data_IF_534056704568
#
_entry.id   IF_534056704568
#
_cell.length_a   1.000
_cell.length_b   1.000
_cell.length_c   1.000
_cell.angle_alpha   90.00
_cell.angle_beta   90.00
_cell.angle_gamma   90.00
#
_symmetry.space_group_name_H-M   'P 1'
#
loop_
_entity.id
_entity.type
_entity.pdbx_description
1 polymer ?
#
# COMPACT_ATOMS: atom_id res chain seq x y z
N UNK A 1 -14.79 -21.80 -24.23
CA UNK A 1 -14.39 -20.38 -23.34
C UNK A 1 -13.39 -20.38 -24.52
N UNK A 2 -13.07 -18.99 -25.15
CA UNK A 2 -12.29 -18.74 -25.96
C UNK A 2 -11.66 -18.01 -25.55
N UNK A 3 -10.02 -18.65 -26.40
CA UNK A 3 -8.67 -18.62 -25.52
C UNK A 3 -8.38 -17.32 -25.73
N UNK A 4 -7.94 -16.40 -24.84
CA UNK A 4 -7.61 -14.94 -25.24
C UNK A 4 -5.79 -15.00 -25.10
N UNK A 5 -5.81 -15.26 -27.18
CA UNK A 5 -3.94 -15.02 -27.21
C UNK A 5 -3.65 -13.69 -27.06
N UNK A 6 -2.71 -13.80 -26.34
CA UNK A 6 -1.61 -12.76 -26.38
C UNK A 6 -1.13 -12.54 -27.46
N UNK A 7 -1.13 -11.28 -28.56
CA UNK A 7 -0.56 -11.10 -29.95
C UNK A 7 0.57 -10.83 -30.13
N UNK A 8 0.57 -9.69 -28.70
CA UNK A 8 1.68 -8.68 -28.73
C UNK A 8 1.38 -7.77 -27.44
N UNK A 9 3.29 -7.85 -26.85
CA UNK A 9 3.24 -7.17 -25.86
C UNK A 9 4.32 -5.59 -25.83
N UNK A 10 3.98 -4.37 -25.70
CA UNK A 10 4.23 -3.02 -26.11
C UNK A 10 4.80 -2.37 -24.37
N UNK A 11 5.70 -2.24 -24.12
CA UNK A 11 6.24 -1.77 -23.10
C UNK A 11 6.74 -0.08 -23.63
N UNK A 12 6.58 0.69 -22.27
CA UNK A 12 7.16 2.20 -23.08
C UNK A 12 7.43 3.16 -21.58
N UNK A 13 8.53 4.01 -21.51
CA UNK A 13 8.67 4.27 -20.46
C UNK A 13 7.48 6.02 -19.98
N UNK A 14 6.73 6.53 -19.15
CA UNK A 14 6.35 7.35 -18.94
C UNK A 14 6.99 7.83 -17.37
N UNK A 15 6.16 8.95 -16.92
CA UNK A 15 6.76 9.79 -15.85
C UNK A 15 5.59 9.24 -14.71
N UNK A 16 6.18 9.36 -13.63
CA UNK A 16 5.56 9.06 -11.98
C UNK A 16 5.14 10.27 -11.57
N UNK A 17 4.45 10.46 -10.28
CA UNK A 17 4.15 11.22 -9.89
C UNK A 17 5.00 12.21 -8.95
N UNK A 18 6.28 11.52 -9.29
CA UNK A 18 7.23 12.40 -8.53
C UNK A 18 8.44 13.23 -9.78
N UNK A 19 7.93 12.96 -10.67
CA UNK A 19 8.90 12.80 -12.33
C UNK A 19 9.94 12.18 -12.48
N UNK A 20 9.77 11.06 -11.94
CA UNK A 20 10.85 10.14 -12.45
C UNK A 20 10.43 9.44 -13.49
N UNK A 21 11.23 9.03 -14.02
CA UNK A 21 10.67 7.59 -14.98
C UNK A 21 10.24 6.16 -14.83
N UNK A 22 9.08 5.57 -15.11
CA UNK A 22 8.23 4.24 -14.63
C UNK A 22 7.71 3.48 -15.87
N UNK A 23 7.67 2.42 -15.59
CA UNK A 23 7.28 1.24 -16.73
C UNK A 23 5.87 1.30 -16.80
N UNK A 24 5.43 1.41 -18.42
CA UNK A 24 4.05 0.99 -18.98
C UNK A 24 3.99 -0.02 -20.04
N UNK A 25 3.22 -0.74 -19.67
CA UNK A 25 3.14 -1.86 -20.76
C UNK A 25 1.34 -1.68 -20.94
N UNK A 26 1.44 -2.64 -22.40
CA UNK A 26 0.04 -2.48 -23.20
C UNK A 26 0.23 -3.98 -23.70
N UNK A 27 -0.96 -4.74 -23.73
CA UNK A 27 -1.02 -6.60 -24.26
C UNK A 27 -2.41 -6.46 -24.91
N UNK A 28 -2.09 -6.79 -26.42
CA UNK A 28 -2.75 -6.58 -27.30
C UNK A 28 -3.33 -8.21 -27.55
N UNK A 29 -4.49 -8.57 -27.41
CA UNK A 29 -5.65 -9.87 -27.85
C UNK A 29 -5.88 -9.99 -29.16
N UNK A 30 -5.75 -11.08 -29.66
CA UNK A 30 -6.27 -11.38 -30.78
C UNK A 30 -7.40 -11.01 -31.06
N UNK A 31 -8.70 -10.96 -30.38
CA UNK A 31 -9.55 -10.51 -30.96
C UNK A 31 -9.79 -8.48 -30.81
N UNK A 32 -8.53 -7.98 -30.98
CA UNK A 32 -8.62 -6.54 -30.64
C UNK A 32 -8.21 -5.77 -29.12
N UNK A 33 -8.68 -6.83 -28.24
CA UNK A 33 -8.68 -6.07 -26.47
C UNK A 33 -6.84 -5.51 -26.58
N UNK A 34 -7.32 -4.57 -26.00
CA UNK A 34 -5.88 -3.65 -25.05
C UNK A 34 -5.90 -3.77 -23.76
N UNK A 35 -5.24 -3.98 -22.89
CA UNK A 35 -4.93 -3.87 -21.99
C UNK A 35 -3.64 -3.06 -20.98
N UNK A 36 -3.92 -2.09 -20.50
CA UNK A 36 -2.78 -1.67 -19.91
C UNK A 36 -2.40 -1.59 -18.68
N UNK A 37 -0.99 -1.70 -18.07
CA UNK A 37 -0.68 -1.83 -16.66
C UNK A 37 0.40 -1.12 -16.33
N UNK A 38 0.53 0.32 -15.63
CA UNK A 38 2.00 0.31 -15.01
C UNK A 38 2.26 0.22 -13.68
N UNK A 39 3.74 0.45 -13.41
CA UNK A 39 4.29 0.18 -12.07
C UNK A 39 4.91 0.84 -11.63
N UNK A 40 4.49 1.22 -10.24
CA UNK A 40 4.21 2.22 -9.26
C UNK A 40 6.30 1.86 -8.88
N UNK A 41 6.85 3.42 -7.98
CA UNK A 41 8.13 2.77 -7.90
C UNK A 41 8.25 3.92 -6.49
N UNK A 42 9.23 3.31 -5.36
CA UNK A 42 8.96 3.45 -4.25
C UNK A 42 10.25 4.82 -3.90
N UNK A 43 10.12 5.13 -3.16
CA UNK A 43 11.32 6.48 -2.08
C UNK A 43 12.68 5.71 -1.78
N UNK A 44 11.72 4.71 -0.59
CA UNK A 44 12.59 3.76 -0.16
C UNK A 44 12.47 2.33 -0.53
N UNK A 45 13.18 1.39 -0.33
CA UNK A 45 12.83 0.33 -1.10
C UNK A 45 13.51 -0.70 0.07
N UNK A 46 12.48 -1.31 0.54
CA UNK A 46 13.31 -2.82 1.73
C UNK A 46 14.49 -3.08 1.23
N UNK A 47 15.24 -3.72 1.86
CA UNK A 47 16.10 -4.61 1.17
C UNK A 47 15.99 -6.03 0.33
N UNK A 48 14.48 -6.47 1.02
CA UNK A 48 14.79 -7.76 0.42
C UNK A 48 13.38 -8.20 -0.67
N UNK A 49 13.21 -6.19 -1.17
CA UNK A 49 12.13 -5.76 -2.49
C UNK A 49 12.45 -7.03 -3.82
N UNK A 50 12.08 -7.24 -4.74
CA UNK A 50 12.63 -7.23 -6.00
C UNK A 50 12.86 -6.43 -7.06
N UNK A 51 13.71 -6.29 -7.26
CA UNK A 51 14.46 -5.67 -7.98
C UNK A 51 13.51 -4.65 -8.98
N UNK A 52 13.56 -3.27 -8.73
CA UNK A 52 13.18 -1.73 -9.81
C UNK A 52 14.56 -2.04 -11.24
N UNK A 53 14.55 -2.70 -11.65
CA UNK A 53 15.18 -2.31 -12.68
C UNK A 53 15.25 -0.82 -13.65
N UNK A 54 16.87 -0.14 -13.03
CA UNK A 54 17.26 1.01 -13.52
C UNK A 54 18.32 1.25 -14.55
N UNK A 55 18.53 1.93 -15.15
CA UNK A 55 19.91 2.03 -16.14
C UNK A 55 21.44 2.34 -15.59
N UNK A 56 20.89 3.01 -14.61
CA UNK A 56 22.01 3.60 -14.21
C UNK A 56 22.99 4.89 -14.69
N UNK A 57 22.70 5.28 -16.03
CA UNK A 57 23.24 5.86 -16.83
C UNK A 57 23.01 7.32 -16.51
N UNK A 58 23.74 8.48 -15.79
CA UNK A 58 23.94 9.28 -15.32
C UNK A 58 23.32 10.43 -15.95
N UNK A 59 23.37 10.35 -17.40
CA UNK A 59 23.24 11.48 -18.32
C UNK A 59 21.41 11.37 -18.67
N UNK A 60 21.14 10.66 -18.43
CA UNK A 60 19.47 10.26 -18.36
C UNK A 60 19.10 10.25 -17.72
N UNK A 61 18.17 11.34 -16.77
CA UNK A 61 17.30 11.43 -15.19
C UNK A 61 18.33 10.70 -14.29
N UNK A 62 19.50 11.12 -14.17
CA UNK A 62 20.38 11.28 -13.57
C UNK A 62 20.52 9.74 -13.05
N UNK A 63 20.61 8.85 -13.83
CA UNK A 63 20.35 7.45 -13.49
C UNK A 63 19.17 6.73 -13.61
N UNK A 64 18.39 6.93 -13.35
CA UNK A 64 16.76 6.40 -12.91
C UNK A 64 16.07 6.29 -14.53
N UNK A 65 16.65 6.55 -15.28
CA UNK A 65 15.90 5.60 -16.74
C UNK A 65 15.42 4.19 -17.00
N UNK A 66 14.87 4.03 -17.54
CA UNK A 66 13.73 2.70 -17.29
C UNK A 66 14.40 1.88 -18.64
N UNK A 67 14.85 2.87 -19.84
CA UNK A 67 14.91 1.66 -21.11
C UNK A 67 15.77 0.44 -20.89
N UNK A 68 15.96 0.09 -20.47
CA UNK A 68 16.49 -1.62 -20.55
C UNK A 68 15.58 -2.48 -20.31
N UNK A 69 14.41 -2.02 -18.80
CA UNK A 69 12.97 -2.46 -18.65
C UNK A 69 12.23 -2.13 -19.69
N UNK A 70 11.91 -1.52 -19.84
CA UNK A 70 11.24 -1.44 -21.96
C UNK A 70 11.47 -1.89 -22.71
N UNK A 71 12.90 -2.19 -22.93
CA UNK A 71 13.57 -3.15 -23.78
C UNK A 71 12.95 -4.68 -23.54
N UNK A 72 13.70 -5.36 -22.50
CA UNK A 72 13.02 -6.55 -21.92
C UNK A 72 11.95 -6.66 -22.45
N UNK A 73 10.33 -6.20 -21.97
CA UNK A 73 9.30 -6.18 -22.17
C UNK A 73 9.11 -5.98 -23.81
N UNK A 74 9.69 -5.63 -24.82
CA UNK A 74 9.47 -5.38 -26.08
C UNK A 74 10.26 -6.72 -26.81
N UNK A 75 10.85 -7.12 -26.39
CA UNK A 75 11.93 -8.34 -26.41
C UNK A 75 11.38 -9.70 -25.87
N UNK A 76 12.61 -9.87 -24.68
CA UNK A 76 12.32 -11.16 -24.17
C UNK A 76 10.75 -11.37 -23.38
N UNK A 77 9.89 -10.76 -22.83
CA UNK A 77 8.99 -10.71 -22.30
C UNK A 77 7.85 -10.59 -23.54
N UNK A 78 8.01 -10.18 -24.39
CA UNK A 78 6.97 -9.96 -26.08
C UNK A 78 6.85 -11.57 -25.95
N UNK A 79 8.67 -12.34 -26.46
CA UNK A 79 8.49 -13.47 -26.91
C UNK A 79 8.22 -14.52 -26.01
N UNK A 80 8.09 -14.52 -25.12
CA UNK A 80 7.93 -15.17 -23.94
C UNK A 80 6.50 -15.13 -23.83
N UNK A 81 5.75 -14.22 -23.77
CA UNK A 81 4.11 -14.60 -23.18
C UNK A 81 3.49 -14.08 -24.40
N UNK A 82 4.01 -14.37 -25.96
CA UNK A 82 3.58 -14.65 -26.85
C UNK A 82 2.82 -15.65 -27.74
N UNK A 83 1.39 -16.16 -27.83
CA UNK A 83 0.74 -17.20 -28.09
C UNK A 83 -0.10 -17.49 -26.64
N UNK A 84 0.45 -17.00 -25.57
CA UNK A 84 -0.05 -17.52 -24.03
C UNK A 84 -1.86 -17.38 -23.74
N UNK A 85 -1.98 -17.79 -23.04
CA UNK A 85 -3.79 -17.27 -22.80
C UNK A 85 -3.71 -16.38 -21.61
N UNK A 86 -4.06 -15.07 -21.31
CA UNK A 86 -4.04 -13.41 -21.14
C UNK A 86 -5.10 -14.06 -19.65
N UNK A 87 -6.11 -14.99 -19.83
CA UNK A 87 -6.99 -15.11 -18.85
C UNK A 87 -6.01 -16.03 -17.46
N UNK A 88 -5.18 -16.73 -17.92
CA UNK A 88 -4.18 -17.82 -17.08
C UNK A 88 -3.20 -16.77 -16.62
N UNK A 89 -3.39 -16.02 -15.30
CA UNK A 89 -2.43 -15.08 -15.14
C UNK A 89 -1.17 -15.67 -14.50
N UNK A 90 -1.61 -16.59 -13.65
CA UNK A 90 -0.61 -17.87 -13.19
C UNK A 90 0.24 -18.33 -14.17
N UNK A 91 0.05 -18.95 -15.14
CA UNK A 91 0.96 -18.97 -16.26
C UNK A 91 1.40 -18.23 -16.96
N UNK A 92 1.15 -16.87 -17.49
CA UNK A 92 1.57 -15.55 -17.98
C UNK A 92 2.78 -15.07 -17.12
N UNK A 93 2.17 -14.96 -15.49
CA UNK A 93 3.64 -14.68 -14.46
C UNK A 93 4.80 -15.34 -14.90
N UNK A 94 4.05 -16.83 -14.16
CA UNK A 94 5.49 -17.62 -14.28
C UNK A 94 6.20 -17.77 -15.52
N UNK A 95 6.15 -18.20 -16.61
CA UNK A 95 6.60 -17.77 -17.57
C UNK A 95 7.40 -16.59 -17.53
N UNK A 96 6.90 -15.34 -17.38
CA UNK A 96 8.14 -13.97 -17.41
C UNK A 96 9.08 -14.55 -16.11
N UNK A 97 8.60 -15.34 -14.64
CA UNK A 97 9.37 -14.98 -13.80
C UNK A 97 10.64 -16.27 -13.95
N UNK A 98 10.51 -16.98 -14.74
CA UNK A 98 11.26 -18.17 -15.41
C UNK A 98 12.13 -17.61 -16.47
N UNK A 99 11.50 -16.79 -17.07
CA UNK A 99 12.61 -16.16 -18.56
C UNK A 99 13.60 -15.68 -17.86
N UNK A 100 13.54 -14.60 -16.70
CA UNK A 100 13.86 -13.87 -15.45
C UNK A 100 15.67 -14.98 -14.48
N UNK A 101 15.14 -15.82 -14.44
CA UNK A 101 15.55 -17.10 -13.85
C UNK A 101 16.43 -16.73 -12.46
N UNK A 102 16.22 -15.10 -12.09
CA UNK A 102 16.73 -14.86 -10.75
C UNK A 102 15.41 -14.96 -9.58
N UNK A 103 15.97 -15.05 -8.57
CA UNK A 103 15.11 -14.47 -6.79
C UNK A 103 14.56 -13.79 -6.89
N UNK A 104 15.38 -11.94 -7.29
CA UNK A 104 14.77 -10.98 -6.96
C UNK A 104 14.43 -10.31 -8.13
N UNK A 105 14.20 -10.67 -9.45
CA UNK A 105 13.83 -10.61 -11.05
C UNK A 105 15.12 -9.64 -11.39
N UNK A 106 16.25 -9.17 -11.01
CA UNK A 106 17.30 -8.64 -11.61
C UNK A 106 17.55 -8.42 -13.09
N UNK A 107 17.48 -10.06 -13.55
CA UNK A 107 17.29 -9.87 -15.32
C UNK A 107 16.40 -8.86 -15.79
N UNK A 108 15.13 -9.31 -15.96
CA UNK A 108 14.35 -8.44 -16.66
C UNK A 108 13.82 -7.19 -16.12
N UNK A 109 13.38 -7.16 -14.88
CA UNK A 109 13.47 -6.40 -14.02
C UNK A 109 12.09 -6.51 -13.21
N UNK A 110 11.12 -6.27 -12.06
CA UNK A 110 9.92 -6.74 -11.90
C UNK A 110 9.06 -5.41 -12.10
N UNK A 111 9.71 -4.12 -12.15
CA UNK A 111 9.41 -3.20 -12.80
C UNK A 111 8.52 -3.50 -14.01
N UNK A 112 9.42 -4.25 -15.22
CA UNK A 112 8.54 -4.69 -16.72
C UNK A 112 8.08 -5.81 -15.88
N UNK A 113 8.48 -6.78 -15.54
CA UNK A 113 7.09 -8.20 -15.20
C UNK A 113 5.93 -7.53 -14.65
N UNK A 114 5.91 -6.76 -13.69
CA UNK A 114 4.98 -6.33 -13.51
C UNK A 114 3.87 -5.52 -14.14
N UNK A 115 4.14 -4.36 -14.80
CA UNK A 115 3.85 -4.23 -15.84
C UNK A 115 2.85 -4.80 -16.78
N UNK A 116 3.93 -5.94 -17.45
CA UNK A 116 2.82 -6.92 -18.01
C UNK A 116 1.71 -7.52 -17.19
N UNK A 117 2.42 -7.89 -16.32
CA UNK A 117 1.40 -9.02 -15.62
C UNK A 117 -0.09 -8.67 -15.23
N UNK A 118 -0.25 -6.82 -15.07
CA UNK A 118 -1.12 -6.13 -14.62
C UNK A 118 -2.20 -5.60 -16.59
N UNK A 119 -1.24 -5.21 -17.23
CA UNK A 119 -1.91 -5.12 -18.68
C UNK A 119 -2.56 -6.48 -18.80
N UNK A 120 -1.90 -7.77 -18.85
CA UNK A 120 -2.47 -9.54 -19.26
C UNK A 120 -4.10 -9.53 -18.53
N UNK A 121 -3.98 -9.36 -17.09
CA UNK A 121 -4.94 -8.93 -16.52
C UNK A 121 -5.99 -8.27 -16.86
N UNK A 122 -6.02 -7.05 -17.06
CA UNK A 122 -6.66 -6.11 -17.91
C UNK A 122 -6.99 -6.50 -18.79
N UNK A 123 -6.61 -6.91 -19.54
CA UNK A 123 -7.14 -7.11 -21.30
C UNK A 123 -7.64 -8.34 -21.04
N UNK A 124 -7.53 -9.41 -20.18
CA UNK A 124 -8.26 -10.49 -20.46
C UNK A 124 -9.23 -9.99 -19.27
N UNK A 125 -9.61 -9.07 -18.84
CA UNK A 125 -10.71 -8.70 -17.62
C UNK A 125 -11.77 -8.26 -19.16
N UNK A 126 -11.34 -6.83 -19.89
CA UNK A 126 -11.88 -5.86 -20.06
C UNK A 126 -12.65 -7.26 -21.99
N UNK A 127 -11.50 -8.58 -22.02
CA UNK A 127 -11.90 -9.12 -23.46
C UNK A 127 -12.97 -10.35 -23.10
N UNK A 128 -13.48 -10.21 -21.62
CA UNK A 128 -14.57 -11.11 -21.05
C UNK A 128 -15.45 -10.43 -20.85
N UNK A 129 -15.55 -8.90 -20.63
CA UNK A 129 -16.74 -8.22 -20.49
C UNK A 129 -17.06 -7.89 -19.20
N UNK A 130 -15.96 -8.38 -17.93
CA UNK A 130 -16.01 -8.48 -16.88
C UNK A 130 -15.39 -6.83 -15.86
N UNK A 131 -15.37 -6.63 -14.83
CA UNK A 131 -14.69 -6.07 -14.23
C UNK A 131 -13.29 -6.76 -13.83
N UNK A 132 -12.26 -5.67 -13.50
CA UNK A 132 -11.03 -6.58 -13.03
C UNK A 132 -11.04 -6.95 -11.87
N UNK A 133 -11.77 -5.86 -10.58
CA UNK A 133 -12.06 -6.56 -9.61
C UNK A 133 -12.46 -7.92 -9.21
N UNK A 134 -13.79 -8.26 -10.61
CA UNK A 134 -14.45 -9.61 -10.49
C UNK A 134 -13.51 -10.88 -11.41
N UNK A 135 -13.16 -10.18 -12.26
CA UNK A 135 -11.65 -10.67 -12.75
C UNK A 135 -11.10 -11.51 -12.31
N UNK A 136 -10.43 -10.61 -11.20
CA UNK A 136 -9.12 -11.18 -9.79
C UNK A 136 -9.62 -11.75 -8.61
N UNK A 137 -10.93 -11.67 -8.04
CA UNK A 137 -11.69 -11.99 -7.54
C UNK A 137 -13.03 -12.87 -7.36
N UNK A 138 -13.63 -13.17 -8.52
CA UNK A 138 -14.58 -13.92 -8.78
C UNK A 138 -15.78 -13.23 -8.09
N UNK A 139 -16.86 -13.73 -8.06
CA UNK A 139 -18.21 -13.36 -7.36
C UNK A 139 -18.03 -12.55 -5.82
N UNK A 140 -16.81 -13.51 -5.23
CA UNK A 140 -16.95 -12.94 -3.52
C UNK A 140 -16.39 -11.30 -3.07
N UNK A 141 -15.60 -11.10 -4.49
CA UNK A 141 -15.34 -9.46 -4.07
C UNK A 141 -16.14 -8.28 -4.36
N UNK A 142 -16.60 -7.94 -2.98
CA UNK A 142 -17.84 -7.26 -2.82
C UNK A 142 -17.63 -6.46 -1.43
N UNK A 143 -16.00 -6.25 -0.79
CA UNK A 143 -16.09 -5.92 0.23
C UNK A 143 -15.10 -4.42 0.04
N UNK A 144 -15.60 -3.42 0.30
CA UNK A 144 -15.25 -1.91 0.12
C UNK A 144 -14.47 -1.80 0.94
N UNK A 145 -13.12 -1.37 0.71
CA UNK A 145 -11.62 -1.36 2.32
C UNK A 145 -12.68 0.03 2.55
N UNK A 146 -11.54 -0.11 3.66
CA UNK A 146 -12.14 1.08 4.79
C UNK A 146 -10.55 2.22 4.18
N UNK A 147 -10.45 3.32 3.72
CA UNK A 147 -9.58 4.02 3.33
C UNK A 147 -8.34 4.25 4.94
N UNK A 148 -7.22 4.17 4.83
CA UNK A 148 -5.95 4.58 5.65
C UNK A 148 -5.51 5.78 5.11
N UNK A 149 -6.05 6.87 5.28
CA UNK A 149 -5.83 8.48 4.64
C UNK A 149 -4.86 9.16 4.85
N UNK A 150 -3.56 8.88 4.55
CA UNK A 150 -2.65 9.86 4.75
C UNK A 150 -2.63 11.07 4.71
N UNK A 151 -2.61 12.02 5.90
CA UNK A 151 -3.38 13.36 5.77
C UNK A 151 -1.92 14.40 6.67
N UNK A 152 -1.17 13.59 7.39
CA UNK A 152 -0.11 14.35 7.92
C UNK A 152 1.42 13.63 7.89
N UNK A 153 2.11 14.33 6.96
CA UNK A 153 3.37 13.64 7.06
C UNK A 153 4.43 13.92 7.96
N UNK A 154 5.54 12.99 8.31
CA UNK A 154 6.75 13.28 8.76
C UNK A 154 8.46 12.79 8.35
N UNK A 155 9.17 12.11 9.00
CA UNK A 155 9.99 10.83 8.62
C UNK A 155 10.64 11.44 7.42
N UNK A 156 10.67 10.87 6.41
CA UNK A 156 11.50 10.96 5.38
C UNK A 156 10.62 10.79 4.25
N UNK A 157 9.08 11.46 4.58
CA UNK A 157 8.51 11.63 3.69
C UNK A 157 8.09 13.26 3.55
N UNK A 158 9.09 14.01 4.74
CA UNK A 158 8.31 15.42 5.04
C UNK A 158 10.16 15.94 5.34
N UNK A 159 10.70 17.55 5.02
CA UNK A 159 11.67 18.14 5.60
C UNK A 159 10.92 18.40 6.77
N UNK A 160 10.47 18.14 7.79
CA UNK A 160 9.96 18.73 9.28
C UNK A 160 10.49 18.44 10.41
N UNK A 161 9.88 18.24 11.55
CA UNK A 161 10.37 17.88 13.04
C UNK A 161 9.78 16.18 13.19
N UNK A 162 8.88 16.28 12.49
CA UNK A 162 7.85 14.70 13.40
C UNK A 162 8.86 13.63 12.70
N UNK A 163 9.13 12.72 13.62
CA UNK A 163 9.72 11.49 13.39
C UNK A 163 9.28 10.52 12.73
N UNK A 164 7.40 10.52 13.21
CA UNK A 164 6.93 8.96 12.54
C UNK A 164 6.72 9.53 10.53
N UNK A 165 6.45 8.81 10.34
CA UNK A 165 6.38 8.77 8.47
C UNK A 165 5.15 9.33 8.02
N UNK A 166 4.00 8.41 8.47
CA UNK A 166 2.43 8.89 8.02
C UNK A 166 1.74 9.07 9.36
N UNK A 167 0.73 9.83 9.34
CA UNK A 167 -0.40 9.82 10.12
C UNK A 167 -1.70 9.65 9.35
N UNK A 168 -2.31 8.75 9.44
CA UNK A 168 -3.45 8.25 8.80
C UNK A 168 -4.75 8.01 9.43
N UNK A 169 -5.86 8.88 8.75
CA UNK A 169 -7.18 8.48 9.73
C UNK A 169 -8.39 7.67 8.63
N UNK A 170 -9.03 6.61 9.24
CA UNK A 170 -9.53 5.69 9.17
C UNK A 170 -11.11 6.40 9.50
N UNK A 171 -12.15 6.26 8.62
CA UNK A 171 -13.55 6.58 8.94
C UNK A 171 -14.47 5.61 9.25
N UNK A 172 -13.38 4.56 9.79
CA UNK A 172 -14.14 2.96 10.58
C UNK A 172 -15.99 3.67 10.85
N UNK A 173 -15.98 4.21 11.67
CA UNK A 173 -17.99 4.69 11.87
C UNK A 173 -18.62 4.94 10.41
N UNK A 174 -18.14 4.94 9.32
CA UNK A 174 -18.99 5.26 8.61
C UNK A 174 -19.75 4.24 8.17
N UNK A 175 -21.13 4.88 7.64
CA UNK A 175 -22.08 3.78 6.37
C UNK A 175 -21.80 3.42 5.84
N UNK A 176 -20.69 3.63 4.27
CA UNK A 176 -19.95 3.12 3.39
C UNK A 176 -18.98 4.15 2.73
N UNK A 177 -18.47 3.13 1.79
CA UNK A 177 -17.41 3.49 1.66
C UNK A 177 -17.48 5.41 0.75
N UNK A 178 -18.63 5.56 -0.09
CA UNK A 178 -18.84 6.99 -0.35
C UNK A 178 -18.61 8.13 0.50
N UNK A 179 -19.67 7.65 1.86
CA UNK A 179 -19.69 9.15 2.96
C UNK A 179 -18.26 8.93 3.33
N UNK A 180 -17.62 7.63 4.15
CA UNK A 180 -16.29 7.31 4.38
C UNK A 180 -15.24 8.00 3.24
N UNK A 181 -15.23 8.09 2.17
CA UNK A 181 -15.03 9.20 1.61
C UNK A 181 -14.77 10.95 1.64
N UNK A 182 -16.02 10.95 2.17
CA UNK A 182 -16.57 12.79 2.12
C UNK A 182 -16.02 13.05 3.65
N UNK A 183 -16.54 12.22 4.67
CA UNK A 183 -15.86 12.45 5.50
C UNK A 183 -14.52 13.06 5.94
N UNK A 184 -13.31 11.82 5.47
CA UNK A 184 -12.02 11.74 4.87
C UNK A 184 -11.50 13.40 4.34
N UNK A 185 -12.49 13.88 3.16
CA UNK A 185 -12.08 15.49 2.56
C UNK A 185 -12.44 16.54 3.52
N UNK A 186 -13.86 16.01 4.42
CA UNK A 186 -13.87 17.31 5.47
C UNK A 186 -13.17 17.33 6.49
N UNK A 187 -12.29 16.30 6.89
CA UNK A 187 -11.01 16.74 8.00
C UNK A 187 -10.25 16.52 7.35
N UNK A 188 -10.11 16.39 5.81
CA UNK A 188 -8.76 16.91 5.54
C UNK A 188 -8.63 18.30 5.19
N UNK A 189 -9.84 19.15 4.81
CA UNK A 189 -10.33 20.64 4.73
C UNK A 189 -9.76 21.24 6.03
N UNK A 190 -10.79 20.86 7.28
CA UNK A 190 -10.85 21.34 8.62
C UNK A 190 -9.52 21.15 8.88
N UNK A 191 -8.29 20.17 8.94
CA UNK A 191 -6.99 20.16 9.29
C UNK A 191 -6.13 20.96 8.09
N UNK A 192 -6.34 21.72 7.11
CA UNK A 192 -5.74 22.62 6.45
C UNK A 192 -6.18 23.88 7.12
N UNK A 193 -7.16 24.09 7.44
CA UNK A 193 -8.03 25.65 7.93
C UNK A 193 -7.21 25.71 9.59
N UNK A 194 -7.20 24.53 10.26
CA UNK A 194 -6.30 24.15 11.90
C UNK A 194 -4.90 24.88 11.61
N UNK A 195 -4.41 24.24 10.49
CA UNK A 195 -2.78 24.17 10.23
C UNK A 195 -2.75 25.82 9.75
N UNK A 196 -3.50 26.83 9.08
CA UNK A 196 -3.47 28.45 8.74
C UNK A 196 -3.49 28.75 9.50
N UNK A 197 -4.20 28.94 10.89
CA UNK A 197 -4.87 29.44 11.69
C UNK A 197 -3.47 29.28 12.79
N UNK A 198 -2.89 28.36 12.91
CA UNK A 198 -1.65 28.69 13.93
C UNK A 198 -0.62 28.99 12.66
N UNK A 199 -0.44 29.47 11.49
CA UNK A 199 0.54 29.95 10.84
C UNK A 199 1.40 28.82 10.40
N UNK A 200 0.96 27.88 10.35
CA UNK A 200 1.85 26.30 9.68
C UNK A 200 2.01 26.17 8.10
N UNK A 201 2.58 25.29 7.44
CA UNK A 201 2.37 25.01 6.14
C UNK A 201 1.26 24.12 6.02
N UNK A 202 0.98 24.32 4.60
CA UNK A 202 0.09 23.07 4.20
C UNK A 202 0.72 22.99 2.80
N UNK A 203 1.50 23.08 2.17
CA UNK A 203 2.33 22.26 1.02
C UNK A 203 2.01 20.73 1.72
N UNK A 204 1.65 19.87 0.58
CA UNK A 204 1.57 18.61 0.57
C UNK A 204 2.81 17.14 0.31
N UNK A 205 3.37 17.04 0.90
CA UNK A 205 4.37 16.15 0.57
C UNK A 205 3.64 14.85 -0.92
N UNK A 206 4.84 13.66 -0.80
CA UNK A 206 4.50 13.13 -1.95
C UNK A 206 3.28 12.40 -1.84
N UNK A 207 2.53 11.82 -0.60
CA UNK A 207 1.45 11.56 -1.03
C UNK A 207 0.27 12.62 -0.98
N UNK A 208 0.32 13.28 -0.52
CA UNK A 208 -1.09 14.59 -0.85
C UNK A 208 -1.11 14.94 0.85
N UNK A 209 -0.55 14.66 1.97
CA UNK A 209 -0.93 14.58 3.21
C UNK A 209 0.00 16.11 3.49
N UNK A 210 -0.65 16.69 4.44
CA UNK A 210 0.59 18.15 5.30
C UNK A 210 1.33 17.89 5.57
N UNK A 211 2.72 18.86 5.26
CA UNK A 211 3.79 18.63 6.08
C UNK A 211 4.48 19.73 7.09
N UNK A 212 3.32 20.06 8.43
CA UNK A 212 4.17 20.49 9.39
C UNK A 212 4.87 21.21 9.87
N UNK A 213 5.86 21.96 9.99
CA UNK A 213 6.72 21.92 11.50
C UNK A 213 5.80 21.75 12.85
N UNK A 214 6.04 20.83 13.42
CA UNK A 214 5.39 20.52 14.90
C UNK A 214 6.51 20.05 15.79
N UNK A 215 6.13 20.51 17.22
CA UNK A 215 6.88 20.27 18.50
C UNK A 215 7.48 18.57 18.58
N UNK A 216 6.55 17.40 18.07
CA UNK A 216 6.67 16.00 18.46
C UNK A 216 5.69 15.49 17.49
N UNK A 217 5.73 14.29 17.34
CA UNK A 217 4.65 13.14 16.54
C UNK A 217 2.99 13.17 17.74
N UNK A 218 3.37 13.52 18.94
CA UNK A 218 1.84 13.42 19.54
C UNK A 218 1.07 14.96 19.49
N UNK A 219 1.91 15.80 18.98
CA UNK A 219 1.13 17.31 18.32
C UNK A 219 0.64 16.94 17.25
N UNK A 220 1.34 16.08 16.54
CA UNK A 220 0.60 15.72 15.21
C UNK A 220 -0.74 14.82 15.00
N UNK A 221 -0.42 14.03 16.22
CA UNK A 221 -1.61 13.84 16.23
C UNK A 221 -2.75 14.27 17.25
N UNK A 222 -2.56 15.40 18.25
CA UNK A 222 -3.31 16.31 18.35
C UNK A 222 -4.10 17.25 17.35
N UNK A 223 -3.30 18.06 16.71
CA UNK A 223 -3.75 18.81 15.33
C UNK A 223 -5.12 17.53 14.69
N UNK A 224 -4.88 16.16 14.48
CA UNK A 224 -5.71 15.52 13.75
C UNK A 224 -6.64 15.18 14.47
N UNK A 225 -6.83 14.85 15.95
CA UNK A 225 -8.28 14.82 16.36
C UNK A 225 -9.05 16.33 16.51
N UNK A 226 -8.21 17.10 16.58
CA UNK A 226 -9.02 18.44 16.47
C UNK A 226 -9.64 18.73 15.39
N UNK A 227 -8.85 18.60 14.22
CA UNK A 227 -9.50 18.55 12.75
C UNK A 227 -10.51 17.40 12.79
N UNK A 228 -10.48 16.67 13.38
CA UNK A 228 -11.90 15.71 12.87
C UNK A 228 -12.78 16.10 13.81
N UNK A 229 -12.79 16.30 15.17
CA UNK A 229 -13.82 17.29 15.79
C UNK A 229 -14.68 18.42 15.31
N UNK A 230 -13.52 19.32 14.47
CA UNK A 230 -13.91 20.63 13.80
C UNK A 230 -14.78 19.87 12.90
N UNK A 231 -14.45 19.30 11.72
CA UNK A 231 -15.45 18.65 10.76
C UNK A 231 -16.66 17.86 11.63
N UNK A 232 -16.65 17.73 12.91
CA UNK A 232 -18.26 17.29 13.04
C UNK A 232 -18.23 15.98 13.89
N UNK A 233 -17.11 15.15 13.66
CA UNK A 233 -17.02 13.72 14.06
C UNK A 233 -16.71 13.51 15.13
N UNK A 234 -16.34 12.44 16.02
CA UNK A 234 -16.35 12.06 16.90
C UNK A 234 -14.80 11.00 16.72
N UNK A 235 -13.76 11.31 17.70
CA UNK A 235 -12.61 10.38 17.34
C UNK A 235 -12.83 9.06 18.39
N UNK A 236 -12.42 7.96 17.77
CA UNK A 236 -12.34 6.99 18.92
C UNK A 236 -13.72 5.93 18.13
N UNK A 237 -14.89 6.57 17.51
CA UNK A 237 -16.47 6.15 17.25
C UNK A 237 -16.39 6.41 15.93
N UNK A 238 -16.41 7.55 15.20
CA UNK A 238 -16.60 7.88 13.56
C UNK A 238 -14.94 7.49 13.29
N UNK A 239 -14.13 8.22 12.87
CA UNK A 239 -12.85 7.53 13.19
C UNK A 239 -11.81 7.26 13.92
N UNK A 240 -10.93 6.55 13.23
CA UNK A 240 -9.47 5.87 14.09
C UNK A 240 -8.08 6.17 13.58
N UNK A 241 -7.05 6.34 14.16
CA UNK A 241 -6.24 6.37 13.63
C UNK A 241 -5.15 5.45 13.28
N UNK A 242 -4.45 5.47 12.11
CA UNK A 242 -3.22 4.63 12.31
C UNK A 242 -2.01 5.50 11.71
N UNK A 243 -0.88 4.92 12.26
CA UNK A 243 0.53 5.19 11.77
C UNK A 243 1.57 4.65 11.40
N UNK A 244 2.09 4.80 10.20
CA UNK A 244 3.24 4.46 9.98
C UNK A 244 5.03 4.80 10.44
N UNK A 245 5.68 4.29 11.07
CA UNK A 245 6.66 4.79 11.57
C UNK A 245 7.77 4.70 10.74
N UNK A 246 7.67 3.35 9.66
CA UNK A 246 9.40 2.98 9.21
C UNK A 246 10.08 3.04 10.16
N UNK A 247 10.48 2.42 11.23
CA UNK A 247 11.22 2.36 12.34
C UNK A 247 12.76 1.44 12.12
N UNK A 248 12.79 0.91 10.24
CA UNK A 248 14.17 0.69 9.79
C UNK A 248 14.94 1.69 9.41
N UNK A 249 14.33 3.21 9.27
CA UNK A 249 15.15 4.42 9.39
C UNK A 249 15.60 4.84 10.55
N UNK A 250 15.57 4.33 11.74
CA UNK A 250 15.60 4.67 12.90
C UNK A 250 16.82 3.80 13.51
N UNK A 251 17.20 2.55 12.95
CA UNK A 251 18.04 1.63 13.44
C UNK A 251 19.86 2.06 13.79
N UNK A 252 19.91 1.95 15.29
CA UNK A 252 21.35 2.97 15.50
C UNK A 252 23.06 2.08 14.78
N UNK A 253 22.31 1.27 13.91
CA UNK A 253 23.92 0.37 13.65
C UNK A 253 23.80 -1.49 14.61
N UNK A 254 22.99 -1.26 15.58
CA UNK A 254 22.94 -2.40 16.69
C UNK A 254 21.76 -2.67 16.92
N UNK A 255 21.51 -4.10 16.36
CA UNK A 255 20.05 -4.51 16.53
C UNK A 255 19.44 -4.17 18.07
N UNK A 256 18.26 -4.11 17.44
CA UNK A 256 17.31 -3.73 18.61
C UNK A 256 17.40 -2.35 19.43
N UNK A 257 18.21 -1.63 18.34
CA UNK A 257 18.68 0.00 19.08
C UNK A 257 18.43 0.69 18.18
N UNK A 258 17.32 2.38 18.83
CA UNK A 258 16.45 3.42 18.29
C UNK A 258 17.24 4.56 18.56
N UNK A 259 17.51 5.25 16.85
CA UNK A 259 18.01 6.80 17.39
C UNK A 259 16.85 7.49 16.25
N UNK A 260 15.97 7.85 16.83
CA UNK A 260 14.94 8.93 16.07
C UNK A 260 15.30 10.01 15.69
N UNK A 261 15.42 9.96 14.08
CA UNK A 261 16.49 10.84 13.38
C UNK A 261 16.22 12.48 13.83
N UNK A 262 14.81 13.03 14.28
CA UNK A 262 14.57 14.60 14.55
C UNK A 262 14.56 14.45 15.84
N UNK A 263 13.57 13.76 16.74
CA UNK A 263 13.90 14.28 18.41
C UNK A 263 15.19 13.74 18.73
N UNK A 264 15.82 13.00 18.48
CA UNK A 264 17.14 12.44 18.82
C UNK A 264 16.97 10.98 19.99
N UNK A 265 15.61 10.73 19.97
CA UNK A 265 15.00 10.15 21.38
C UNK A 265 16.28 8.78 21.11
N UNK A 266 16.23 7.96 21.84
CA UNK A 266 17.01 6.57 21.80
C UNK A 266 16.35 5.78 22.92
N UNK A 267 15.96 4.26 21.79
CA UNK A 267 15.09 3.71 22.70
C UNK A 267 15.58 1.61 22.18
N UNK A 268 15.78 0.98 23.18
CA UNK A 268 15.96 -0.52 23.18
C UNK A 268 14.42 -0.80 22.29
N UNK A 269 14.24 -1.92 21.63
CA UNK A 269 13.33 -2.44 21.38
C UNK A 269 11.68 -2.68 22.31
N UNK A 270 12.45 -2.79 23.92
CA UNK A 270 11.37 -2.61 24.80
C UNK A 270 10.78 -1.65 25.11
N UNK A 271 11.58 -0.47 24.90
CA UNK A 271 11.25 0.80 25.23
C UNK A 271 10.31 1.76 24.23
N UNK A 272 10.47 1.09 22.95
CA UNK A 272 10.16 1.40 21.86
C UNK A 272 8.19 1.14 21.69
N UNK A 273 8.41 -0.53 22.05
CA UNK A 273 7.18 -0.87 22.31
C UNK A 273 6.36 -0.57 23.65
N UNK A 274 7.00 -0.14 24.68
CA UNK A 274 6.40 0.49 25.82
C UNK A 274 6.07 1.93 24.98
N UNK A 275 6.26 2.62 24.03
CA UNK A 275 6.28 3.74 24.32
C UNK A 275 4.86 3.55 22.69
N UNK A 276 4.69 2.79 21.78
CA UNK A 276 3.52 2.57 21.54
C UNK A 276 2.82 2.39 22.18
N UNK A 277 3.01 1.27 23.47
CA UNK A 277 1.27 1.19 23.74
C UNK A 277 0.91 2.56 24.68
N UNK A 278 1.68 3.13 25.09
CA UNK A 278 1.46 4.40 25.65
C UNK A 278 0.40 5.16 25.10
N UNK A 279 1.20 5.55 23.69
CA UNK A 279 0.02 6.21 22.75
C UNK A 279 -1.15 5.84 22.12
N UNK A 280 -0.92 4.16 22.02
CA UNK A 280 -2.33 3.53 21.80
C UNK A 280 -3.54 3.21 23.35
N UNK A 281 -3.25 3.88 24.22
CA UNK A 281 -3.58 4.01 25.63
C UNK A 281 -4.22 5.29 25.76
N UNK A 282 -3.46 6.19 25.09
CA UNK A 282 -4.06 7.55 25.46
C UNK A 282 -5.06 8.11 23.81
N UNK A 283 -4.69 7.75 22.87
CA UNK A 283 -5.11 7.98 21.61
C UNK A 283 -6.04 6.88 20.75
N UNK A 284 -7.15 7.01 19.93
CA UNK A 284 -7.59 6.26 18.93
C UNK A 284 -6.91 5.37 18.20
N UNK A 285 -5.52 5.29 18.48
CA UNK A 285 -4.60 4.47 17.46
C UNK A 285 -5.14 2.88 17.42
N UNK A 286 -5.43 2.63 16.13
CA UNK A 286 -6.06 1.33 15.86
C UNK A 286 -5.30 0.18 15.15
N UNK A 287 -4.04 0.78 14.33
CA UNK A 287 -2.74 0.36 13.43
C UNK A 287 -1.70 0.66 13.61
N UNK A 288 -0.60 0.13 13.68
CA UNK A 288 0.80 0.67 13.83
C UNK A 288 1.42 -0.15 12.58
N UNK A 289 1.82 0.44 11.53
CA UNK A 289 3.42 -0.49 10.53
C UNK A 289 4.27 0.32 11.18
N UNK A 290 5.19 -0.47 10.67
CA UNK A 290 6.67 -0.82 10.40
C UNK A 290 7.17 -0.08 12.26
N UNK A 291 6.23 -0.67 13.57
CA UNK A 291 6.38 0.19 14.52
C UNK A 291 8.43 -0.46 14.90
N UNK A 292 8.55 -1.21 14.11
CA UNK A 292 10.57 -1.89 14.57
C UNK A 292 10.61 -2.00 13.36
N UNK A 293 12.39 -2.07 13.55
CA UNK A 293 13.07 -2.36 12.58
C UNK A 293 12.68 -3.77 11.58
N UNK A 294 12.56 -4.25 10.09
CA UNK A 294 12.89 -5.60 9.54
C UNK A 294 13.47 -6.72 9.78
N UNK A 295 14.60 -6.34 10.72
CA UNK A 295 15.20 -7.36 11.20
C UNK A 295 15.55 -7.55 12.79
N UNK A 296 14.13 -6.59 13.49
CA UNK A 296 14.17 -6.81 15.04
C UNK A 296 13.00 -8.22 15.04
N UNK A 297 13.38 -9.42 14.73
CA UNK A 297 11.98 -10.75 14.70
C UNK A 297 11.79 -10.65 16.35
N UNK A 298 12.69 -10.40 17.19
CA UNK A 298 12.49 -10.62 18.46
C UNK A 298 11.90 -9.81 19.26
N UNK A 299 12.18 -8.22 19.09
CA UNK A 299 10.83 -7.04 19.35
C UNK A 299 10.30 -6.92 18.68
N UNK A 300 9.63 -7.50 17.28
CA UNK A 300 7.98 -7.66 16.75
C UNK A 300 7.48 -8.98 18.00
N UNK A 301 8.28 -9.52 18.08
CA UNK A 301 7.41 -11.34 19.02
C UNK A 301 6.84 -10.03 20.12
N UNK A 302 7.73 -9.54 20.74
CA UNK A 302 7.12 -8.72 21.78
C UNK A 302 6.25 -7.73 21.63
N UNK A 303 6.11 -7.13 20.86
CA UNK A 303 5.27 -6.19 20.48
C UNK A 303 3.72 -6.75 20.26
N UNK A 304 3.78 -7.66 19.63
CA UNK A 304 2.91 -8.36 19.16
C UNK A 304 1.65 -9.26 20.32
N UNK A 305 3.14 -9.70 20.76
CA UNK A 305 2.04 -10.22 22.51
C UNK A 305 2.25 -9.06 23.45
N UNK A 306 2.30 -7.95 23.28
CA UNK A 306 2.19 -6.27 23.95
C UNK A 306 0.53 -5.78 23.32
N UNK A 307 0.39 -5.84 22.27
CA UNK A 307 0.19 -4.95 21.75
C UNK A 307 -1.07 -5.46 20.55
N UNK A 308 -0.84 -6.70 19.56
CA UNK A 308 -1.40 -7.17 18.64
C UNK A 308 -2.73 -7.73 19.67
N UNK A 309 -3.37 -8.12 20.35
CA UNK A 309 -4.57 -8.01 20.73
C UNK A 309 -5.60 -7.04 20.64
N UNK A 310 -5.01 -5.76 20.74
CA UNK A 310 -5.66 -4.66 20.64
C UNK A 310 -5.66 -3.72 19.44
N UNK A 311 -4.54 -3.58 18.74
CA UNK A 311 -3.86 -2.96 17.69
C UNK A 311 -3.73 -3.63 16.83
N UNK A 312 -3.97 -3.79 15.70
CA UNK A 312 -3.10 -4.10 14.18
C UNK A 312 -1.60 -3.70 14.03
N UNK A 313 -0.74 -4.61 13.77
CA UNK A 313 0.65 -4.33 13.54
C UNK A 313 0.85 -4.91 12.25
N UNK A 314 1.00 -3.96 11.77
CA UNK A 314 1.49 -4.09 9.74
C UNK A 314 2.78 -4.49 9.58
N UNK A 315 3.33 -5.22 9.63
CA UNK A 315 4.35 -5.58 8.57
C UNK A 315 4.82 -4.82 6.93
N UNK A 316 5.26 -3.33 6.43
CA UNK A 316 5.47 -3.61 5.25
C UNK A 316 7.00 -3.96 4.96
N UNK A 317 8.39 -3.43 5.55
CA UNK A 317 9.26 -3.66 5.23
C UNK A 317 9.82 -5.20 6.19
N UNK A 318 8.73 -5.30 6.98
CA UNK A 318 9.16 -6.61 8.00
C UNK A 318 8.48 -8.03 6.43
N UNK A 319 7.74 -7.80 5.92
CA UNK A 319 7.28 -8.52 5.09
C UNK A 319 7.78 -8.59 3.18
N UNK A 320 7.76 -7.57 3.44
CA UNK A 320 7.97 -6.87 1.84
C UNK A 320 6.74 -7.40 0.67
N UNK A 321 5.68 -8.08 0.83
CA UNK A 321 5.11 -8.76 0.04
C UNK A 321 5.45 -10.37 -0.15
N UNK A 322 6.82 -10.70 0.79
CA UNK A 322 7.32 -11.92 0.19
C UNK A 322 6.53 -12.89 0.96
N UNK A 323 6.08 -14.25 0.46
CA UNK A 323 5.44 -15.71 1.19
C UNK A 323 6.30 -16.20 1.78
N UNK A 324 7.81 -16.03 2.01
CA UNK A 324 9.01 -16.32 2.82
C UNK A 324 9.49 -15.90 3.64
N UNK A 325 9.01 -14.72 3.70
CA UNK A 325 9.36 -14.01 4.97
C UNK A 325 8.18 -13.78 5.99
N UNK A 326 6.63 -13.76 5.29
CA UNK A 326 5.40 -13.75 5.88
C UNK A 326 5.36 -14.98 6.12
N UNK A 327 5.89 -15.86 5.92
CA UNK A 327 5.69 -17.08 6.24
C UNK A 327 6.81 -17.12 7.49
N UNK A 328 7.72 -17.18 7.59
CA UNK A 328 8.73 -16.93 8.80
C UNK A 328 7.96 -16.09 9.93
N UNK A 329 7.73 -14.72 9.76
CA UNK A 329 6.54 -13.93 10.80
C UNK A 329 5.60 -14.44 11.03
N UNK A 330 4.80 -15.30 10.70
CA UNK A 330 3.32 -15.87 11.01
C UNK A 330 4.22 -17.27 12.19
N UNK A 331 5.07 -17.94 11.31
CA UNK A 331 5.57 -19.08 12.54
C UNK A 331 6.35 -18.35 13.63
N UNK A 332 7.01 -17.31 13.72
CA UNK A 332 7.23 -16.62 14.80
C UNK A 332 6.55 -15.37 15.72
N UNK A 333 4.84 -15.57 15.10
CA UNK A 333 3.93 -14.90 15.47
C UNK A 333 3.96 -13.71 15.96
N UNK A 334 4.87 -13.00 14.65
CA UNK A 334 5.22 -11.58 15.10
C UNK A 334 4.12 -10.53 14.13
N UNK A 335 3.94 -10.06 14.22
CA UNK A 335 2.69 -8.66 13.66
C UNK A 335 1.10 -9.73 12.89
N UNK A 336 0.28 -8.99 12.46
CA UNK A 336 -0.90 -9.67 12.64
C UNK A 336 -1.68 -8.73 11.01
N UNK A 337 -0.86 -8.28 10.77
CA UNK A 337 -1.20 -7.81 9.53
C UNK A 337 -0.46 -7.61 8.66
N UNK A 338 -0.17 -7.55 6.76
CA UNK A 338 0.72 -6.94 5.86
C UNK A 338 0.56 -6.29 4.97
N UNK A 339 1.48 -5.17 5.01
CA UNK A 339 1.26 -4.55 3.63
C UNK A 339 1.15 -4.92 2.35
N UNK A 340 0.46 -4.44 1.70
CA UNK A 340 0.64 -5.99 0.16
C UNK A 340 0.85 -4.49 -1.17
N UNK A 341 2.03 -4.50 -1.77
CA UNK A 341 2.87 -3.65 -2.76
C UNK A 341 2.88 -4.56 -3.57
N UNK A 342 2.63 -4.48 -5.08
CA UNK A 342 2.48 -5.15 -6.04
C UNK A 342 3.72 -5.16 -6.70
N UNK A 343 4.82 -4.05 -6.83
CA UNK A 343 5.71 -3.89 -6.95
C UNK A 343 7.15 -4.67 -6.57
N UNK A 344 6.69 -4.67 -5.06
CA UNK A 344 7.54 -5.35 -3.88
C UNK A 344 7.91 -6.88 -4.09
N UNK A 345 7.03 -7.65 -4.73
CA UNK A 345 6.88 -8.87 -5.41
C UNK A 345 7.09 -9.24 -7.13
N UNK A 346 6.62 -8.21 -8.05
CA UNK A 346 6.37 -8.28 -8.93
C UNK A 346 5.81 -8.97 -10.03
N UNK A 347 4.80 -9.16 -9.37
CA UNK A 347 3.29 -10.02 -10.33
C UNK A 347 2.56 -10.04 -9.41
N UNK A 348 1.23 -9.87 -10.19
CA UNK A 348 -0.09 -10.03 -10.02
C UNK A 348 -0.40 -11.36 -9.16
N UNK A 349 0.32 -12.55 -9.52
CA UNK A 349 0.13 -13.86 -9.13
C UNK A 349 0.55 -14.47 -7.41
N UNK A 350 2.13 -13.64 -7.74
CA UNK A 350 2.82 -13.65 -6.49
C UNK A 350 2.07 -12.67 -5.09
N UNK A 351 1.58 -11.67 -5.79
CA UNK A 351 0.76 -10.99 -4.74
C UNK A 351 -0.80 -11.16 -4.13
N UNK A 352 -1.43 -12.25 -4.83
CA UNK A 352 -2.55 -13.01 -5.35
C UNK A 352 -2.31 -13.89 -3.83
N UNK A 353 -1.12 -14.58 -4.20
CA UNK A 353 -0.64 -15.68 -2.89
C UNK A 353 -0.47 -15.40 -2.02
N UNK A 354 0.45 -13.89 -1.25
CA UNK A 354 1.06 -13.19 -0.44
C UNK A 354 -0.21 -13.01 0.61
N UNK A 355 -1.49 -12.18 0.05
CA UNK A 355 -2.70 -11.97 0.68
C UNK A 355 -3.22 -13.47 0.99
N UNK A 356 -3.58 -14.24 0.42
CA UNK A 356 -3.76 -15.87 0.47
C UNK A 356 -3.60 -16.02 1.49
N UNK A 357 -2.29 -15.93 1.75
CA UNK A 357 -1.11 -16.72 2.68
C UNK A 357 -1.97 -16.18 4.35
N UNK A 358 -1.47 -14.62 3.97
CA UNK A 358 -2.08 -13.70 5.21
C UNK A 358 -3.81 -14.19 6.25
N UNK A 359 -4.57 -14.73 5.37
CA UNK A 359 -5.92 -14.55 5.13
C UNK A 359 -6.22 -15.64 6.08
N UNK A 360 -5.49 -16.87 5.68
CA UNK A 360 -5.39 -18.23 6.11
C UNK A 360 -4.59 -18.56 7.56
N UNK A 361 -3.84 -17.63 7.68
CA UNK A 361 -3.16 -17.32 9.04
C UNK A 361 -3.89 -16.13 10.05
N UNK A 362 -5.14 -15.65 9.19
CA UNK A 362 -5.66 -14.84 9.86
C UNK A 362 -5.27 -13.23 10.69
N UNK A 363 -4.28 -13.31 9.30
CA UNK A 363 -3.43 -11.80 9.30
C UNK A 363 -4.85 -11.06 8.51
N UNK A 364 -4.74 -9.85 8.60
CA UNK A 364 -5.14 -8.69 7.61
C UNK A 364 -4.51 -8.50 6.25
N UNK A 365 -4.93 -8.27 5.34
CA UNK A 365 -3.87 -7.74 4.37
C UNK A 365 -4.21 -6.32 4.14
N UNK A 366 -3.33 -5.61 3.44
CA UNK A 366 -4.06 -3.92 3.03
C UNK A 366 -3.13 -3.79 1.99
N UNK A 367 -4.17 -3.54 1.09
CA UNK A 367 -3.68 -3.15 0.15
C UNK A 367 -3.09 -1.38 -0.37
N UNK A 368 -1.72 -1.71 -0.64
CA UNK A 368 -0.89 0.43 -0.59
C UNK A 368 -0.45 0.37 -2.10
N UNK A 369 -0.18 1.70 -2.21
CA UNK A 369 0.27 2.53 -3.36
C UNK A 369 2.38 2.67 -2.91
N UNK A 370 2.59 3.36 -3.46
CA UNK A 370 3.67 3.71 -3.73
C UNK A 370 3.86 5.23 -3.50
N UNK A 371 4.98 5.64 -2.92
CA UNK A 371 5.47 7.51 -2.68
C UNK A 371 5.14 8.04 -4.43
N UNK A 372 5.93 6.73 -5.36
CA UNK A 372 6.57 7.31 -7.00
C UNK A 372 4.89 6.38 -7.35
N UNK A 373 3.26 7.26 -7.99
CA UNK A 373 2.56 6.58 -8.29
C UNK A 373 1.91 6.99 -9.90
N UNK A 374 1.06 6.24 -10.52
CA UNK A 374 1.35 6.63 -11.85
C UNK A 374 -0.73 6.80 -11.51
N UNK A 375 -1.34 6.94 -12.76
CA UNK A 375 -2.77 6.98 -13.15
C UNK A 375 -3.40 5.82 -12.54
N UNK A 376 -2.91 4.62 -12.73
CA UNK A 376 -3.45 2.98 -12.96
C UNK A 376 -4.21 2.94 -11.34
N UNK A 377 -5.04 2.51 -11.51
CA UNK A 377 -5.72 2.22 -10.43
C UNK A 377 -6.17 0.36 -9.78
N UNK A 378 -5.09 -0.33 -10.62
CA UNK A 378 -5.34 -1.79 -10.10
C UNK A 378 -5.33 -2.24 -8.46
N UNK A 379 -4.69 -1.11 -7.44
CA UNK A 379 -4.67 -1.53 -6.11
C UNK A 379 -5.88 -1.37 -5.29
N UNK A 380 -7.20 -0.34 -6.30
CA UNK A 380 -8.54 0.08 -5.66
C UNK A 380 -9.05 -1.17 -6.27
N UNK A 381 -9.17 -2.11 -7.62
CA UNK A 381 -9.74 -2.74 -7.77
C UNK A 381 -9.09 -4.41 -6.83
N UNK A 382 -7.48 -4.47 -6.52
CA UNK A 382 -7.09 -5.76 -5.99
C UNK A 382 -7.80 -5.79 -4.72
N UNK A 383 -8.10 -4.53 -3.86
CA UNK A 383 -8.57 -4.29 -2.79
C UNK A 383 -10.08 -5.02 -2.15
N UNK A 384 -10.94 -4.55 -3.29
CA UNK A 384 -12.15 -5.08 -3.43
C UNK A 384 -12.16 -6.83 -3.82
N UNK A 385 -11.76 -7.18 -5.14
CA UNK A 385 -11.15 -8.57 -5.06
C UNK A 385 -11.22 -9.62 -4.09
N UNK A 386 -9.59 -8.97 -3.48
CA UNK A 386 -9.31 -10.16 -2.09
C UNK A 386 -9.86 -9.74 -1.14
N UNK A 387 -10.83 -8.53 -1.16
CA UNK A 387 -11.69 -8.38 0.32
C UNK A 387 -10.48 -7.96 1.15
N UNK A 388 -9.16 -7.16 1.08
CA UNK A 388 -8.55 -6.73 2.19
C UNK A 388 -9.04 -6.01 3.02
N UNK A 389 -10.61 -5.17 2.51
CA UNK A 389 -11.04 -4.33 3.86
C UNK A 389 -10.11 -3.30 3.72
N UNK A 390 -9.16 -2.92 3.94
CA UNK A 390 -7.88 -1.84 4.08
C UNK A 390 -7.54 -1.57 2.76
N UNK A 391 -7.71 -0.10 2.82
CA UNK A 391 -6.33 0.66 1.30
C UNK A 391 -5.75 1.67 2.19
N UNK A 392 -4.47 1.57 1.73
CA UNK A 392 -3.19 2.58 1.92
C UNK A 392 -2.78 3.18 0.48
N UNK A 393 -3.38 4.40 0.39
CA UNK A 393 -3.20 5.29 -1.11
C UNK A 393 -3.51 6.70 -1.33
N UNK A 394 -2.66 6.91 0.44
CA UNK A 394 -2.90 8.63 0.42
C UNK A 394 -3.94 9.40 0.82
N UNK A 395 -3.49 10.78 0.40
CA UNK A 395 -4.38 11.82 0.89
C UNK A 395 -5.67 12.10 -0.17
N UNK A 396 -6.74 13.16 0.15
CA UNK A 396 -7.83 12.82 -0.71
C UNK A 396 -7.29 14.10 -1.50
N UNK A 397 -5.74 14.51 -2.34
CA UNK A 397 -5.27 15.48 -2.99
C UNK A 397 -4.04 14.42 -3.84
N UNK A 398 -3.53 15.48 -4.91
CA UNK A 398 -2.65 14.89 -5.69
C UNK A 398 -3.82 13.65 -6.90
N UNK A 399 -3.45 13.91 -7.99
CA UNK A 399 -4.59 13.18 -9.21
C UNK A 399 -4.27 11.40 -8.83
N UNK A 400 -3.29 11.48 -8.77
CA UNK A 400 -2.43 9.62 -8.94
C UNK A 400 -3.18 9.14 -7.52
N UNK A 401 -3.31 9.75 -6.60
CA UNK A 401 -4.28 9.14 -5.27
C UNK A 401 -5.47 9.15 -5.43
N UNK A 402 -6.07 10.69 -5.52
CA UNK A 402 -7.67 10.39 -5.68
C UNK A 402 -8.00 9.73 -7.53
N UNK A 403 -7.21 9.12 -8.42
CA UNK A 403 -7.89 8.16 -9.19
C UNK A 403 -8.28 6.77 -8.29
N UNK A 404 -7.28 6.73 -7.49
CA UNK A 404 -7.91 4.87 -6.75
C UNK A 404 -9.19 4.72 -5.91
N UNK A 405 -9.15 5.96 -5.14
CA UNK A 405 -10.34 6.72 -4.37
C UNK A 405 -11.58 6.64 -5.32
N UNK A 406 -11.54 8.08 -7.03
CA UNK A 406 -12.50 7.42 -8.05
C UNK A 406 -12.54 5.73 -8.22
N UNK A 407 -11.91 5.58 -8.47
CA UNK A 407 -12.15 3.55 -8.65
C UNK A 407 -13.12 2.95 -8.36
N UNK A 408 -13.20 3.24 -6.83
CA UNK A 408 -13.23 3.02 -5.42
C UNK A 408 -14.79 3.19 -5.38
N UNK A 409 -15.10 4.07 -5.93
CA UNK A 409 -16.33 5.11 -6.03
C UNK A 409 -17.38 4.15 -7.11
N UNK A 410 -16.77 4.16 -8.20
CA UNK A 410 -17.36 3.61 -9.40
C UNK A 410 -17.60 1.75 -9.18
N UNK A 411 -16.28 1.23 -8.45
CA UNK A 411 -16.38 -0.23 -7.92
C UNK A 411 -18.01 -0.18 -6.97
N UNK A 412 -17.78 0.53 -6.04
CA UNK A 412 -19.52 0.49 -5.02
C UNK A 412 -20.69 0.75 -5.66
N UNK A 413 -20.37 1.30 -7.17
CA UNK A 413 -22.04 1.74 -7.76
C UNK A 413 -22.13 -0.40 -8.15
N UNK A 414 -21.61 -0.76 -8.67
CA UNK A 414 -21.68 -2.70 -9.77
C UNK A 414 -22.66 -2.97 -8.57
N UNK A 415 -22.00 -3.18 -7.53
CA UNK A 415 -22.81 -4.45 -6.37
C UNK A 415 -24.16 -3.42 -5.72
N UNK A 416 -23.96 -2.12 -5.88
CA UNK A 416 -25.43 -1.47 -5.01
C UNK A 416 -25.65 -1.43 -3.95
N UNK A 417 -26.65 -2.40 -3.30
CA UNK A 417 -27.09 -2.81 -1.68
C UNK A 417 -26.09 -4.14 -1.56
N UNK A 418 -25.42 -4.76 -2.61
CA UNK A 418 -24.83 -6.00 -1.65
C UNK A 418 -23.35 -5.63 -1.44
N UNK A 419 -23.04 -4.35 -1.82
CA UNK A 419 -21.43 -3.75 -1.36
C UNK A 419 -21.74 -4.12 0.24
N UNK A 420 -20.50 -4.25 0.53
CA UNK A 420 -20.51 -4.30 2.19
C UNK A 420 -18.86 -3.37 2.54
N UNK A 421 -19.38 -2.44 3.56
CA UNK A 421 -18.37 -1.27 3.98
C UNK A 421 -18.63 -1.88 5.73
N UNK A 422 -17.14 -2.50 5.92
CA UNK A 422 -16.91 -2.99 7.39
C UNK A 422 -16.61 -2.81 8.17
N UNK A 423 -16.29 -0.89 8.33
CA UNK A 423 -16.28 -0.45 9.50
C UNK A 423 -15.17 -1.44 10.22
N UNK A 424 -15.31 -1.15 11.56
CA UNK A 424 -14.05 -1.45 12.62
C UNK A 424 -13.88 -3.13 12.63
N UNK A 425 -14.80 -4.03 11.90
CA UNK A 425 -14.85 -5.46 11.37
C UNK A 425 -13.91 -5.41 10.29
N UNK A 426 -12.75 -4.11 9.90
CA UNK A 426 -11.79 -4.26 8.75
C UNK A 426 -10.68 -4.87 9.97
N UNK A 427 -10.31 -4.45 11.13
CA UNK A 427 -9.76 -5.50 11.81
C UNK A 427 -9.76 -6.78 12.15
N UNK A 428 -8.67 -7.36 12.18
CA UNK A 428 -8.94 -8.56 12.88
C UNK A 428 -9.51 -8.31 14.55
N UNK A 429 -9.98 -9.43 14.69
CA UNK A 429 -10.75 -9.67 16.04
C UNK A 429 -9.99 -8.98 17.28
N UNK A 430 -9.78 -7.63 17.24
CA UNK A 430 -8.84 -6.69 18.62
C UNK A 430 -9.74 -7.30 20.06
N UNK A 431 -9.06 -8.51 20.72
CA UNK A 431 -9.91 -8.71 21.97
C UNK A 431 -9.00 -7.35 22.89
N UNK A 432 -10.86 -6.65 22.85
CA UNK A 432 -10.53 -5.78 23.60
C UNK A 432 -11.65 -4.50 23.50
N UNK A 433 -12.61 -4.65 22.85
CA UNK A 433 -13.83 -3.69 23.28
C UNK A 433 -14.78 -4.98 23.36
N UNK A 434 -14.97 -5.28 24.77
CA UNK A 434 -16.21 -5.52 25.75
C UNK A 434 -17.52 -4.79 25.71
N UNK A 435 -18.21 -5.10 24.76
CA UNK A 435 -19.48 -4.84 24.12
C UNK A 435 -20.29 -5.84 24.79
N UNK A 436 -20.28 -5.63 26.21
CA UNK A 436 -21.41 -6.33 26.92
C UNK A 436 -22.82 -6.67 25.67
N UNK A 437 -23.66 -8.00 25.79
CA UNK A 437 -24.21 -8.66 25.28
C UNK A 437 -25.40 -7.94 26.38
#
# INVERSE_FOLDING_TARGET
MDYLEIEKVVGREIIDSRGNPTVEAEVYLADGTVGRGAAPSGASTGEFEALELRDGDKDRFGGKGVSRAVQNINTIIHDTVKGMDASDIYGVDQAMIKADGTEDKSELGANAILAVSIAAARAASISLGIPLYRFLGGVNGNRMPVPMMNILNGGAHAANTVDVQEFMIMPAGAPGFREGLRWCTEVFHALAALLKEKGLATSVGDEGGFAPDLASDEEAIQFILEAVRRAGYEPGKDFVLAMDAASSEWKSGTKGQYILPKSKKHFSSGELVAHWKELCEKYPICSIEDGLDEEDWEGWQLMTRELGGRVQLVGDDLFVTNTARLKKGISMGCANSVLIKLNQIGSVSETLEAIKMAHRAGYTAIASHRSGETEDTTIADLAVALNTCQIKTGAPSRSERVAKYNQLLRIEEEPGDSAVYPGMEAFNKLNGSGGGR
#
